data_IF_245894821971
#
_entry.id   IF_245894821971
#
_cell.length_a   1.000
_cell.length_b   1.000
_cell.length_c   1.000
_cell.angle_alpha   90.00
_cell.angle_beta   90.00
_cell.angle_gamma   90.00
#
_symmetry.space_group_name_H-M   'P 1'
#
loop_
_entity.id
_entity.type
_entity.pdbx_description
1 polymer ?
#
# COMPACT_ATOMS: atom_id res chain seq x y z
N UNK A 1 31.99 -28.82 -11.60
CA UNK A 1 31.24 -28.97 -12.73
C UNK A 1 30.07 -29.74 -12.79
N UNK A 2 28.68 -28.87 -12.59
CA UNK A 2 27.44 -29.06 -12.68
C UNK A 2 26.76 -27.95 -11.58
N UNK A 3 26.69 -26.79 -12.56
CA UNK A 3 25.88 -26.14 -12.48
C UNK A 3 25.47 -25.19 -13.68
N UNK A 4 23.95 -25.39 -13.90
CA UNK A 4 23.56 -24.91 -15.40
C UNK A 4 22.24 -26.02 -15.95
N UNK A 5 21.20 -25.72 -15.07
CA UNK A 5 20.21 -26.65 -15.45
C UNK A 5 19.20 -25.85 -14.56
N UNK A 6 18.55 -24.74 -14.21
CA UNK A 6 16.86 -24.54 -13.51
C UNK A 6 16.56 -23.02 -14.06
N UNK A 7 16.93 -22.06 -15.00
CA UNK A 7 16.68 -20.85 -15.74
C UNK A 7 15.50 -20.94 -16.94
N UNK A 8 15.07 -22.10 -16.99
CA UNK A 8 14.08 -21.87 -18.24
C UNK A 8 12.72 -22.46 -18.42
N UNK A 9 12.41 -22.71 -17.11
CA UNK A 9 10.95 -23.25 -16.31
C UNK A 9 10.02 -22.29 -16.10
N UNK A 10 9.91 -20.81 -16.16
CA UNK A 10 8.61 -20.08 -15.07
C UNK A 10 8.81 -19.00 -16.56
N UNK A 11 8.89 -19.05 -18.04
CA UNK A 11 8.16 -18.18 -18.63
C UNK A 11 7.07 -18.73 -19.52
N UNK A 12 5.92 -20.18 -19.45
CA UNK A 12 5.29 -20.17 -20.47
C UNK A 12 3.43 -20.44 -19.29
N UNK A 13 3.65 -19.80 -17.80
CA UNK A 13 2.37 -20.21 -17.77
C UNK A 13 1.74 -18.36 -17.61
N UNK A 14 1.66 -17.27 -18.26
CA UNK A 14 1.45 -16.17 -18.00
C UNK A 14 0.12 -15.54 -19.77
N UNK A 15 0.08 -16.90 -20.55
CA UNK A 15 -0.78 -16.81 -21.84
C UNK A 15 -1.49 -17.54 -21.77
N UNK A 16 -2.92 -17.61 -21.12
CA UNK A 16 -4.30 -18.17 -21.21
C UNK A 16 -4.94 -17.75 -20.44
N UNK A 17 -5.98 -16.25 -20.80
CA UNK A 17 -7.44 -16.73 -20.68
C UNK A 17 -8.53 -16.11 -21.73
N UNK A 18 -7.82 -16.26 -22.68
CA UNK A 18 -9.31 -16.04 -24.33
C UNK A 18 -9.16 -17.14 -24.65
N UNK A 19 -8.91 -18.49 -24.62
CA UNK A 19 -9.33 -19.59 -25.67
C UNK A 19 -10.87 -20.45 -25.06
N UNK A 20 -11.37 -19.75 -24.06
CA UNK A 20 -12.40 -20.22 -23.18
C UNK A 20 -13.79 -19.81 -24.09
N UNK A 21 -13.79 -18.30 -24.39
CA UNK A 21 -15.06 -17.46 -24.58
C UNK A 21 -15.63 -17.99 -26.41
N UNK A 22 -14.57 -18.92 -27.15
CA UNK A 22 -15.04 -19.11 -28.49
C UNK A 22 -15.78 -20.44 -28.04
N UNK A 23 -15.73 -21.00 -27.30
CA UNK A 23 -16.47 -22.37 -27.09
C UNK A 23 -18.27 -22.73 -27.07
N UNK A 24 -18.39 -21.92 -26.37
CA UNK A 24 -19.85 -21.72 -25.49
C UNK A 24 -21.18 -21.55 -26.77
N UNK A 25 -20.56 -20.87 -28.07
CA UNK A 25 -21.79 -20.25 -29.06
C UNK A 25 -22.20 -21.15 -30.38
N UNK A 26 -22.65 -22.88 -29.57
CA UNK A 26 -22.84 -23.99 -30.94
C UNK A 26 -24.22 -24.51 -30.21
N UNK A 27 -25.06 -23.79 -29.84
CA UNK A 27 -26.28 -24.25 -29.28
C UNK A 27 -27.87 -23.48 -29.47
N UNK A 28 -28.57 -23.27 -30.94
CA UNK A 28 -29.52 -22.86 -31.48
C UNK A 28 -30.06 -22.02 -30.74
N UNK A 29 -30.28 -20.15 -30.91
CA UNK A 29 -31.34 -19.86 -31.07
C UNK A 29 -31.63 -19.74 -32.76
N UNK A 30 -32.38 -19.96 -33.20
CA UNK A 30 -32.31 -19.36 -34.55
C UNK A 30 -33.49 -17.95 -34.60
N UNK A 31 -32.39 -16.94 -34.80
CA UNK A 31 -33.13 -15.84 -35.30
C UNK A 31 -31.82 -15.13 -36.50
N UNK A 32 -32.62 -15.24 -37.73
CA UNK A 32 -32.41 -15.02 -38.73
C UNK A 32 -32.10 -13.59 -38.80
N UNK A 33 -30.66 -13.13 -39.00
CA UNK A 33 -29.98 -12.17 -39.16
C UNK A 33 -28.96 -12.36 -40.67
N UNK A 34 -29.98 -12.02 -41.63
CA UNK A 34 -29.93 -11.20 -43.35
C UNK A 34 -28.20 -10.50 -43.44
N UNK A 35 -27.36 -10.84 -43.84
CA UNK A 35 -26.50 -10.31 -44.32
C UNK A 35 -25.50 -9.24 -44.65
N UNK A 36 -24.96 -9.42 -43.00
CA UNK A 36 -23.38 -8.74 -42.54
C UNK A 36 -22.35 -9.63 -43.19
N UNK A 37 -21.34 -9.13 -44.00
CA UNK A 37 -20.43 -9.72 -44.87
C UNK A 37 -19.11 -9.68 -43.80
N UNK A 38 -19.03 -11.24 -43.79
CA UNK A 38 -17.59 -12.16 -42.34
C UNK A 38 -16.81 -10.60 -42.37
N UNK A 39 -16.47 -10.11 -43.40
CA UNK A 39 -15.31 -8.67 -43.67
C UNK A 39 -15.44 -7.48 -42.24
N UNK A 40 -16.44 -7.57 -41.96
CA UNK A 40 -16.96 -6.75 -40.91
C UNK A 40 -17.00 -6.82 -39.54
N UNK A 41 -16.45 -8.29 -39.17
CA UNK A 41 -16.52 -8.60 -37.84
C UNK A 41 -15.00 -8.49 -37.38
N UNK A 42 -14.11 -9.56 -38.78
CA UNK A 42 -12.71 -8.99 -38.97
C UNK A 42 -12.04 -7.77 -38.91
N UNK A 43 -12.77 -6.42 -38.99
CA UNK A 43 -12.18 -5.17 -39.03
C UNK A 43 -12.60 -4.79 -37.46
N UNK A 44 -13.47 -5.59 -37.15
CA UNK A 44 -14.09 -4.62 -35.66
C UNK A 44 -12.92 -5.55 -34.29
N UNK A 45 -12.43 -6.96 -34.65
CA UNK A 45 -11.56 -7.71 -33.82
C UNK A 45 -10.37 -6.96 -33.90
N UNK A 46 -10.35 -6.59 -35.09
CA UNK A 46 -8.68 -5.58 -35.52
C UNK A 46 -8.56 -4.06 -34.82
N UNK A 47 -9.90 -3.43 -34.85
CA UNK A 47 -9.72 -2.34 -34.05
C UNK A 47 -9.73 -2.24 -32.37
N UNK A 48 -10.00 -3.59 -31.99
CA UNK A 48 -9.73 -3.83 -30.73
C UNK A 48 -8.62 -3.82 -29.79
N UNK A 49 -7.65 -4.64 -30.71
CA UNK A 49 -6.42 -5.06 -30.84
C UNK A 49 -5.47 -3.21 -30.63
N UNK A 50 -5.69 -1.95 -30.91
CA UNK A 50 -5.26 -1.25 -30.92
C UNK A 50 -5.83 -0.06 -29.70
N UNK A 51 -6.56 -0.59 -28.91
CA UNK A 51 -6.60 -0.03 -27.89
C UNK A 51 -5.44 0.78 -27.18
N UNK A 52 -4.76 1.82 -27.06
CA UNK A 52 -3.88 1.88 -26.17
C UNK A 52 -3.87 1.43 -24.72
N UNK A 53 -3.44 0.68 -24.16
CA UNK A 53 -3.81 0.22 -22.61
C UNK A 53 -3.24 1.73 -22.44
N UNK A 54 -4.52 1.84 -20.79
CA UNK A 54 -3.79 3.18 -20.64
C UNK A 54 -2.74 3.25 -19.35
N UNK A 55 -2.04 4.17 -19.58
CA UNK A 55 -0.43 3.84 -19.05
C UNK A 55 -1.33 4.78 -17.86
N UNK A 56 -1.04 3.84 -16.49
CA UNK A 56 -1.06 4.67 -15.19
C UNK A 56 0.13 5.30 -15.19
N UNK A 57 -0.18 6.81 -15.01
CA UNK A 57 0.80 7.71 -15.13
C UNK A 57 1.32 7.48 -13.45
N UNK A 58 2.36 7.02 -13.28
CA UNK A 58 2.86 6.38 -12.08
C UNK A 58 3.29 7.95 -10.97
N UNK A 59 3.24 8.76 -10.20
CA UNK A 59 3.49 9.91 -9.99
C UNK A 59 4.96 9.59 -9.10
N UNK A 60 5.81 10.16 -10.38
CA UNK A 60 7.02 10.35 -9.92
C UNK A 60 7.78 11.50 -9.34
N UNK A 61 7.79 11.77 -8.91
CA UNK A 61 8.92 12.89 -7.77
C UNK A 61 9.20 13.30 -6.27
N UNK A 62 9.86 13.72 -6.15
CA UNK A 62 10.47 13.56 -4.43
C UNK A 62 9.94 15.02 -3.84
N UNK A 63 9.59 15.00 -2.96
CA UNK A 63 9.46 16.27 -2.03
C UNK A 63 10.26 16.21 -1.18
N UNK A 64 11.23 17.15 -0.59
CA UNK A 64 12.14 17.75 0.08
C UNK A 64 12.12 18.89 0.81
N UNK A 65 11.97 18.85 2.70
CA UNK A 65 11.31 19.71 3.21
C UNK A 65 11.30 19.49 4.49
N UNK A 66 11.07 20.48 5.64
CA UNK A 66 11.15 20.18 7.25
C UNK A 66 9.27 19.94 7.61
N UNK A 67 9.21 18.49 8.23
CA UNK A 67 8.13 17.89 7.95
C UNK A 67 7.38 18.23 9.37
N UNK A 68 5.76 18.96 9.54
CA UNK A 68 5.47 18.67 10.18
C UNK A 68 4.15 17.44 10.41
N UNK A 69 4.34 16.48 11.76
CA UNK A 69 3.51 15.46 12.01
C UNK A 69 2.21 15.89 12.13
N UNK A 70 1.18 15.56 11.38
CA UNK A 70 -0.22 15.38 11.47
C UNK A 70 -0.64 13.84 12.97
N UNK A 71 0.06 13.13 12.29
CA UNK A 71 -0.28 11.78 13.16
C UNK A 71 0.83 10.41 13.44
N UNK A 72 0.66 9.63 13.34
CA UNK A 72 2.07 8.64 13.27
C UNK A 72 2.30 8.12 12.30
N UNK A 73 1.31 8.01 11.40
CA UNK A 73 1.82 7.43 9.72
C UNK A 73 1.36 8.73 8.88
N UNK A 74 0.94 10.02 8.93
CA UNK A 74 1.21 11.12 7.94
C UNK A 74 1.66 12.68 8.74
N UNK A 75 2.42 13.05 7.34
CA UNK A 75 3.08 14.33 7.59
C UNK A 75 2.87 15.22 6.45
N UNK A 76 2.82 16.64 6.80
CA UNK A 76 3.07 17.63 6.25
C UNK A 76 4.43 18.40 5.78
N UNK A 77 4.43 18.46 4.40
CA UNK A 77 5.83 19.20 3.88
C UNK A 77 5.27 20.10 3.10
N UNK A 78 5.00 22.00 3.65
CA UNK A 78 4.98 23.05 2.82
C UNK A 78 3.10 22.56 2.34
N UNK A 79 2.46 22.03 3.10
CA UNK A 79 1.06 22.00 2.52
C UNK A 79 0.84 20.42 2.15
N UNK A 80 1.52 19.89 1.58
CA UNK A 80 1.36 18.66 0.58
C UNK A 80 1.43 17.73 1.72
N UNK A 81 0.25 17.12 2.10
CA UNK A 81 0.27 16.02 3.12
C UNK A 81 0.77 14.85 2.48
N UNK A 82 1.36 13.76 3.30
CA UNK A 82 1.93 12.47 2.48
C UNK A 82 1.47 11.56 4.12
N UNK A 83 1.04 10.35 3.83
CA UNK A 83 1.02 9.30 4.43
C UNK A 83 2.15 8.36 4.10
N UNK A 84 3.03 7.93 4.94
CA UNK A 84 4.03 7.14 4.83
C UNK A 84 3.61 5.57 4.65
N UNK A 85 4.45 4.99 3.56
CA UNK A 85 4.03 4.13 2.50
C UNK A 85 4.73 2.35 3.73
N UNK A 86 3.19 1.61 3.24
CA UNK A 86 3.09 0.29 3.92
C UNK A 86 3.31 0.35 5.93
N UNK A 87 2.80 1.26 6.65
CA UNK A 87 2.50 1.05 7.74
C UNK A 87 1.30 1.97 8.40
N UNK A 88 0.56 1.59 9.41
CA UNK A 88 -0.49 2.01 9.77
C UNK A 88 -0.09 1.73 11.66
N UNK A 89 -0.72 3.33 11.79
CA UNK A 89 -0.09 3.79 12.95
C UNK A 89 -1.59 4.18 14.03
N UNK A 90 -1.51 3.73 15.17
CA UNK A 90 -2.79 4.11 15.80
C UNK A 90 -2.90 5.62 15.44
N UNK A 91 -4.63 5.85 15.63
CA UNK A 91 -5.63 7.30 15.60
C UNK A 91 -4.84 7.77 16.66
N UNK A 92 -4.98 9.22 16.27
CA UNK A 92 -5.07 10.21 17.39
C UNK A 92 -5.78 10.35 18.59
N UNK A 93 -6.89 9.37 18.62
CA UNK A 93 -8.07 9.41 19.55
C UNK A 93 -7.82 7.74 19.94
N UNK A 94 -7.17 6.96 19.61
CA UNK A 94 -7.03 5.68 20.28
C UNK A 94 -6.25 5.45 21.25
N UNK A 95 -6.66 4.49 22.23
CA UNK A 95 -6.03 4.38 23.58
C UNK A 95 -5.62 2.72 23.14
N UNK A 96 -4.69 2.59 23.71
CA UNK A 96 -4.07 0.95 24.45
C UNK A 96 -4.12 1.63 25.81
N UNK A 97 -3.64 -0.29 26.11
CA UNK A 97 -3.42 -0.92 27.42
C UNK A 97 -1.70 -0.96 27.73
N UNK A 98 -1.35 -0.19 29.20
CA UNK A 98 -0.12 -1.05 29.10
C UNK A 98 0.67 -2.07 29.55
N UNK A 99 1.28 -2.90 29.88
CA UNK A 99 1.49 -4.19 30.51
C UNK A 99 0.97 -4.42 31.74
N UNK A 100 0.77 -2.88 32.45
CA UNK A 100 0.26 -2.90 33.30
C UNK A 100 -1.28 -2.71 33.38
N UNK A 101 -2.20 -2.80 32.23
CA UNK A 101 -3.40 -2.86 31.91
C UNK A 101 -3.68 -0.85 32.60
N UNK A 102 -2.73 -0.21 31.95
CA UNK A 102 -3.20 1.03 32.80
C UNK A 102 -3.77 1.94 30.55
N UNK A 103 -4.78 2.39 30.88
CA UNK A 103 -4.94 2.76 29.67
C UNK A 103 -4.00 4.54 29.26
N UNK A 104 -3.92 4.21 27.97
CA UNK A 104 -2.80 5.94 27.41
C UNK A 104 -2.97 5.73 26.22
N UNK A 105 -2.82 7.32 25.84
CA UNK A 105 -2.88 7.51 24.58
C UNK A 105 -1.79 6.95 23.31
N UNK A 106 -1.94 6.02 22.84
CA UNK A 106 -0.58 5.79 21.91
C UNK A 106 -0.75 6.08 20.82
N UNK A 107 -1.86 7.02 20.25
CA UNK A 107 -2.01 7.49 18.92
C UNK A 107 -1.05 8.84 19.18
N UNK A 108 -1.77 9.56 20.14
CA UNK A 108 -0.72 10.88 20.21
C UNK A 108 0.39 10.59 20.40
N UNK A 109 1.11 9.82 21.63
CA UNK A 109 2.54 8.93 21.44
C UNK A 109 3.01 8.66 20.73
N UNK A 110 2.14 7.75 19.50
CA UNK A 110 2.97 7.37 18.11
C UNK A 110 2.90 8.74 17.29
N UNK A 111 2.18 10.05 17.12
CA UNK A 111 2.80 11.15 16.78
C UNK A 111 3.67 11.91 17.00
N UNK A 112 4.09 11.50 18.62
CA UNK A 112 4.96 12.64 19.17
C UNK A 112 6.16 12.18 18.90
N UNK A 113 6.20 10.41 19.09
CA UNK A 113 7.77 9.78 18.87
C UNK A 113 8.25 10.23 17.21
N UNK A 114 7.66 10.32 16.29
CA UNK A 114 7.34 10.44 14.52
C UNK A 114 7.94 12.08 15.04
N UNK A 115 7.54 13.27 15.50
CA UNK A 115 7.62 14.24 15.41
C UNK A 115 9.13 14.56 16.24
N UNK A 116 9.25 14.04 17.24
CA UNK A 116 10.99 14.10 17.67
C UNK A 116 11.69 13.81 17.33
N UNK A 117 11.48 12.56 16.61
CA UNK A 117 12.70 11.55 15.59
C UNK A 117 12.68 12.31 14.40
N UNK A 118 11.95 13.25 13.62
CA UNK A 118 12.73 13.80 12.53
C UNK A 118 13.08 14.80 13.27
N UNK A 119 12.68 15.64 14.18
CA UNK A 119 12.72 17.20 14.51
C UNK A 119 13.04 18.25 13.58
N UNK A 120 13.86 18.93 13.84
CA UNK A 120 13.70 20.18 12.53
C UNK A 120 14.50 19.53 11.35
N UNK A 121 14.82 18.48 10.85
CA UNK A 121 15.73 17.94 9.90
C UNK A 121 15.16 17.97 8.75
N UNK A 122 15.38 18.23 7.46
CA UNK A 122 14.74 18.23 6.35
C UNK A 122 14.68 16.74 5.70
N UNK A 123 13.79 16.50 5.18
CA UNK A 123 13.65 15.22 5.11
C UNK A 123 12.78 15.00 3.42
N UNK A 124 13.74 13.58 2.92
CA UNK A 124 13.33 13.60 1.76
C UNK A 124 11.76 12.64 1.56
N UNK A 125 11.09 12.77 0.56
CA UNK A 125 9.88 11.41 0.63
C UNK A 125 9.47 11.25 -0.77
N UNK A 126 9.61 10.24 -1.19
CA UNK A 126 9.89 9.71 -2.79
C UNK A 126 8.68 9.25 -2.54
N UNK A 127 7.87 10.12 -3.62
CA UNK A 127 6.07 9.70 -4.35
C UNK A 127 6.47 8.38 -4.85
N UNK A 128 5.40 7.48 -4.53
CA UNK A 128 4.77 6.58 -4.99
C UNK A 128 3.52 6.61 -5.54
N UNK A 129 2.40 6.97 -5.28
CA UNK A 129 1.30 6.91 -5.43
C UNK A 129 0.39 8.30 -4.55
N UNK A 130 -1.02 7.98 -5.17
CA UNK A 130 -1.94 9.19 -4.24
C UNK A 130 -3.07 8.14 -3.89
N UNK A 131 -3.47 8.25 -2.68
CA UNK A 131 -4.99 7.65 -1.98
C UNK A 131 -6.13 8.50 -2.35
N UNK A 132 -7.22 7.66 -2.13
CA UNK A 132 -8.65 8.39 -2.57
C UNK A 132 -9.20 9.86 -1.89
N UNK A 133 -7.96 9.80 -1.05
CA UNK A 133 -8.01 11.54 0.07
C UNK A 133 -7.08 12.64 -0.29
N UNK A 134 -6.24 11.89 -1.80
CA UNK A 134 -6.01 13.31 -2.56
C UNK A 134 -4.61 13.39 -1.41
N UNK A 135 -3.75 12.29 -0.23
CA UNK A 135 -2.35 12.69 -0.24
C UNK A 135 -1.64 12.27 -0.82
N UNK A 136 -0.40 12.11 -0.87
CA UNK A 136 0.72 11.20 -1.62
C UNK A 136 0.69 9.91 -0.07
N UNK A 137 1.49 8.94 -1.44
CA UNK A 137 1.61 7.78 -0.33
C UNK A 137 3.40 7.86 -0.90
N UNK A 138 4.06 7.87 0.08
CA UNK A 138 5.81 8.25 0.03
C UNK A 138 6.54 7.35 0.56
N UNK A 139 7.60 6.86 0.08
CA UNK A 139 8.77 6.49 1.29
C UNK A 139 9.62 7.83 1.84
N UNK A 140 9.30 8.04 2.90
CA UNK A 140 10.19 9.25 3.50
C UNK A 140 11.28 9.04 4.35
N UNK A 141 12.57 10.03 4.15
CA UNK A 141 13.62 9.29 5.16
C UNK A 141 14.09 10.24 5.09
N UNK A 142 14.95 10.39 6.74
CA UNK A 142 15.84 11.30 7.36
C UNK A 142 17.11 11.10 6.66
N UNK A 143 17.73 11.66 5.78
CA UNK A 143 19.32 10.72 5.39
C UNK A 143 18.99 9.26 4.82
N UNK A 144 20.14 8.60 5.64
CA UNK A 144 19.53 7.02 5.24
C UNK A 144 18.73 6.50 5.25
N UNK A 145 17.80 6.84 6.62
CA UNK A 145 16.97 6.14 7.31
C UNK A 145 15.50 6.47 7.25
N UNK A 146 14.57 5.00 6.92
CA UNK A 146 13.28 4.90 6.22
C UNK A 146 12.66 5.25 7.14
N UNK A 147 11.84 6.31 7.66
CA UNK A 147 10.98 6.53 9.00
C UNK A 147 10.16 5.93 9.18
N UNK A 148 8.69 4.84 7.79
CA UNK A 148 8.19 3.68 8.11
C UNK A 148 8.90 2.93 9.07
N UNK A 149 9.92 2.32 8.44
CA UNK A 149 11.17 1.47 9.08
C UNK A 149 10.88 1.48 10.57
N UNK A 150 11.64 2.82 10.60
CA UNK A 150 11.49 3.34 12.06
C UNK A 150 10.64 2.92 13.17
N UNK A 151 9.38 3.64 12.54
CA UNK A 151 8.14 3.69 13.30
C UNK A 151 7.65 2.27 13.59
N UNK A 152 7.62 1.27 13.03
CA UNK A 152 7.68 -0.15 13.23
C UNK A 152 8.70 -0.94 13.74
N UNK A 153 9.90 -0.59 13.53
CA UNK A 153 11.02 -1.24 14.40
C UNK A 153 10.77 -0.63 15.95
N UNK A 154 10.39 0.18 16.21
CA UNK A 154 10.07 1.01 17.54
C UNK A 154 8.90 0.44 18.11
N UNK A 155 7.87 -0.07 17.50
CA UNK A 155 6.87 -0.21 17.97
C UNK A 155 5.29 0.29 17.53
N UNK A 156 5.72 1.96 17.40
CA UNK A 156 4.96 3.22 17.12
C UNK A 156 3.50 2.89 15.99
N UNK A 157 4.23 2.32 15.03
CA UNK A 157 2.95 1.89 13.79
C UNK A 157 3.34 0.13 13.76
N UNK A 158 2.08 -0.17 12.90
CA UNK A 158 2.17 -1.73 12.62
C UNK A 158 2.41 -1.94 11.03
N UNK A 159 3.24 -2.46 10.63
CA UNK A 159 3.24 -3.19 9.11
C UNK A 159 2.16 -3.15 8.78
N UNK A 160 1.73 -2.51 7.59
CA UNK A 160 0.37 -2.58 6.74
C UNK A 160 0.17 -3.43 5.65
N UNK A 161 0.71 -5.13 5.80
CA UNK A 161 0.69 -5.98 4.74
C UNK A 161 0.00 -6.09 3.46
N UNK A 162 -1.46 -5.38 3.63
CA UNK A 162 -2.08 -5.74 2.72
C UNK A 162 -1.43 -4.48 1.33
N UNK A 163 -0.44 -3.85 1.96
CA UNK A 163 -0.08 -2.89 0.77
C UNK A 163 1.16 -3.19 0.50
N UNK A 164 2.44 -3.20 2.01
CA UNK A 164 3.26 -3.71 1.21
C UNK A 164 4.11 -4.81 2.45
N UNK A 165 4.76 -5.55 2.29
CA UNK A 165 5.45 -6.60 2.91
C UNK A 165 6.65 -6.11 3.70
N UNK A 166 7.41 -4.87 3.05
CA UNK A 166 8.86 -3.97 3.37
C UNK A 166 8.75 -4.15 4.83
N UNK A 167 8.18 -3.94 6.02
CA UNK A 167 8.19 -4.07 7.11
C UNK A 167 8.04 -4.81 7.87
N UNK A 168 7.22 -6.01 7.47
CA UNK A 168 6.75 -7.36 8.46
C UNK A 168 7.96 -7.63 9.22
N UNK A 169 9.02 -7.91 8.66
CA UNK A 169 10.16 -8.51 9.68
C UNK A 169 10.79 -7.34 10.43
N UNK A 170 10.71 -6.17 10.67
CA UNK A 170 10.70 -4.90 11.72
C UNK A 170 9.62 -4.79 12.57
N UNK A 171 8.57 -5.64 12.20
CA UNK A 171 7.29 -5.89 13.14
C UNK A 171 7.40 -7.07 14.05
N UNK A 172 7.96 -7.61 13.25
CA UNK A 172 8.15 -9.11 13.93
C UNK A 172 8.87 -8.99 15.28
N UNK A 173 9.98 -8.17 15.02
CA UNK A 173 11.22 -7.78 16.07
C UNK A 173 10.59 -6.83 16.92
N UNK A 174 9.94 -5.96 16.81
CA UNK A 174 9.33 -5.18 17.62
C UNK A 174 8.49 -5.89 18.69
N UNK A 175 7.52 -6.51 17.91
CA UNK A 175 6.83 -7.89 18.70
C UNK A 175 7.45 -8.58 19.63
N UNK A 176 8.74 -9.48 19.40
CA UNK A 176 9.49 -10.20 19.95
C UNK A 176 9.99 -9.69 20.97
N UNK A 177 10.71 -8.33 21.08
CA UNK A 177 10.94 -7.62 21.63
C UNK A 177 10.09 -6.54 22.45
N UNK A 178 9.04 -6.66 22.27
CA UNK A 178 7.62 -5.95 23.50
C UNK A 178 8.02 -4.10 23.08
N UNK A 179 8.79 -3.71 21.88
CA UNK A 179 8.00 -2.76 21.77
C UNK A 179 7.51 -1.73 21.64
N UNK A 180 7.28 -0.56 22.26
CA UNK A 180 5.96 0.48 22.32
C UNK A 180 4.77 -0.50 22.09
N UNK A 181 3.96 -0.28 21.18
CA UNK A 181 2.43 -0.82 21.57
C UNK A 181 2.70 -2.03 21.82
N UNK A 182 3.40 -3.00 21.31
CA UNK A 182 3.62 -4.78 21.88
C UNK A 182 4.27 -5.22 23.28
N UNK A 183 4.28 -3.46 24.17
CA UNK A 183 4.58 -3.73 25.40
C UNK A 183 3.21 -4.31 26.56
N UNK A 184 2.04 -4.16 25.78
CA UNK A 184 0.71 -4.21 26.33
C UNK A 184 -0.54 -5.12 25.10
N UNK A 185 -1.31 -4.37 25.29
CA UNK A 185 -2.43 -4.86 23.82
C UNK A 185 -3.02 -3.42 23.66
N UNK A 186 -3.42 -3.92 22.37
CA UNK A 186 -3.92 -2.67 21.63
C UNK A 186 -4.72 -3.29 20.39
N UNK A 187 -5.93 -2.44 19.75
CA UNK A 187 -6.65 -2.72 18.67
C UNK A 187 -5.94 -2.33 17.45
N UNK A 188 -5.74 -3.21 16.45
CA UNK A 188 -5.25 -2.70 15.32
C UNK A 188 -6.03 -1.79 14.58
N UNK A 189 -4.98 -0.65 14.35
CA UNK A 189 -5.47 0.82 13.86
C UNK A 189 -6.65 0.19 12.90
N UNK A 190 -6.83 -0.37 11.31
CA UNK A 190 -7.89 -0.46 10.86
C UNK A 190 -9.04 -0.81 11.06
N UNK A 191 -8.93 -2.44 12.19
CA UNK A 191 -10.12 -2.48 12.93
C UNK A 191 -10.85 -1.72 14.04
N UNK A 192 -9.98 -0.66 14.72
CA UNK A 192 -10.10 0.78 15.75
C UNK A 192 -11.20 1.49 15.04
N UNK A 193 -10.80 2.07 13.53
CA UNK A 193 -11.63 2.62 12.42
C UNK A 193 -13.11 1.68 11.84
N UNK A 194 -12.79 0.89 11.66
CA UNK A 194 -13.79 0.12 11.20
C UNK A 194 -15.06 0.43 12.37
N UNK A 195 -14.81 0.05 13.91
CA UNK A 195 -15.61 -0.16 14.85
C UNK A 195 -16.60 0.89 14.98
N UNK A 196 -15.47 2.32 14.53
CA UNK A 196 -16.23 3.88 14.82
C UNK A 196 -16.99 3.60 13.65
N UNK A 197 -17.09 3.59 12.55
CA UNK A 197 -17.61 3.70 11.70
C UNK A 197 -19.27 3.04 11.96
N UNK A 198 -19.14 1.81 12.22
CA UNK A 198 -20.59 1.13 12.28
C UNK A 198 -21.38 1.47 13.25
N UNK A 199 -20.20 2.69 14.63
CA UNK A 199 -21.20 3.25 15.62
C UNK A 199 -22.14 4.82 14.71
#
# INVERSE_FOLDING_TARGET
>A
MVLLKNFFLNLLLFQYPLRWLCWFNRRRVGVGFAGHPRKVWLALCLLMLFLPAAAQASVQGEILGVARVIDGDTIDIEGQRIRLHGIDAPESSQECLSSRRVAWRCGQHASQMLAEHIGTTPIGCRLLDRDRHGRFIAICRRGAEDLSRWMVANGWAVAFRRFSLDYAADEERARSTKKGLWEGSFEMPWDWRAQRRAK
#
